data_IF_676448097614
#
_entry.id   IF_676448097614
#
_cell.length_a   1.000
_cell.length_b   1.000
_cell.length_c   1.000
_cell.angle_alpha   90.00
_cell.angle_beta   90.00
_cell.angle_gamma   90.00
#
_symmetry.space_group_name_H-M   'P 1'
#
loop_
_entity.id
_entity.type
_entity.pdbx_description
1 polymer ?
#
# COMPACT_ATOMS: atom_id res chain seq x y z
N UNK A 1 -41.30 -15.88 0.60
CA UNK A 1 -41.46 -15.03 1.95
C UNK A 1 -41.60 -16.14 3.03
N UNK A 2 -40.37 -15.22 3.55
CA UNK A 2 -40.34 -15.26 5.26
C UNK A 2 -38.70 -14.83 5.50
N UNK A 3 -38.97 -13.49 6.41
CA UNK A 3 -37.83 -13.13 7.04
C UNK A 3 -38.16 -13.97 8.15
N UNK A 4 -36.96 -14.30 9.16
CA UNK A 4 -36.93 -13.72 10.57
C UNK A 4 -35.56 -13.39 10.77
N UNK A 5 -35.70 -12.15 10.98
CA UNK A 5 -34.69 -11.41 12.17
C UNK A 5 -35.30 -12.21 13.73
N UNK A 6 -34.17 -12.71 14.31
CA UNK A 6 -34.21 -12.09 15.97
C UNK A 6 -32.70 -12.51 16.05
N UNK A 7 -32.16 -11.43 16.13
CA UNK A 7 -30.31 -10.67 16.45
C UNK A 7 -30.76 -10.66 18.27
N UNK A 8 -30.73 -11.34 19.36
CA UNK A 8 -30.69 -10.57 20.53
C UNK A 8 -29.06 -11.35 20.88
N UNK A 9 -28.15 -10.68 21.81
CA UNK A 9 -26.90 -10.84 21.90
C UNK A 9 -26.52 -12.15 23.78
N UNK A 10 -25.53 -13.04 23.20
CA UNK A 10 -25.39 -13.41 24.30
C UNK A 10 -23.71 -12.89 24.83
N UNK A 11 -23.79 -12.35 25.52
CA UNK A 11 -22.78 -11.68 26.16
C UNK A 11 -20.86 -12.19 26.19
N UNK A 12 -20.08 -11.26 25.68
CA UNK A 12 -19.05 -11.76 25.95
C UNK A 12 -18.33 -12.44 26.75
N UNK A 13 -17.62 -13.67 27.12
CA UNK A 13 -16.66 -13.93 27.21
C UNK A 13 -15.64 -14.05 26.51
N UNK A 14 -14.62 -13.70 27.11
CA UNK A 14 -13.12 -13.31 26.40
C UNK A 14 -12.35 -14.40 26.00
N UNK A 15 -11.69 -14.59 25.25
CA UNK A 15 -10.75 -15.24 24.47
C UNK A 15 -11.15 -16.97 24.46
N UNK A 16 -10.72 -17.55 22.95
CA UNK A 16 -10.89 -18.64 21.86
C UNK A 16 -12.52 -19.05 21.25
N UNK A 17 -12.37 -18.69 20.06
CA UNK A 17 -12.87 -19.57 19.30
C UNK A 17 -12.73 -19.09 17.63
N UNK A 18 -11.77 -19.51 17.26
CA UNK A 18 -11.71 -19.69 15.85
C UNK A 18 -11.99 -20.51 15.07
N UNK A 19 -13.10 -21.02 15.19
CA UNK A 19 -13.51 -22.62 14.62
C UNK A 19 -14.61 -22.74 13.63
N UNK A 20 -14.65 -22.39 12.53
CA UNK A 20 -15.20 -23.20 11.41
C UNK A 20 -15.63 -22.59 10.01
N UNK A 21 -14.77 -23.06 9.22
CA UNK A 21 -14.45 -23.05 8.13
C UNK A 21 -14.50 -24.54 7.77
N UNK A 22 -15.50 -25.38 7.38
CA UNK A 22 -15.67 -26.40 6.82
C UNK A 22 -14.93 -26.93 5.72
N UNK A 23 -13.58 -27.58 5.86
CA UNK A 23 -12.61 -28.34 4.88
C UNK A 23 -12.84 -29.62 5.32
N UNK A 24 -13.37 -30.48 4.84
CA UNK A 24 -12.83 -31.92 5.34
C UNK A 24 -11.24 -32.16 5.23
N UNK A 25 -10.73 -32.42 5.92
CA UNK A 25 -9.25 -32.29 6.56
C UNK A 25 -9.16 -33.54 6.40
N UNK A 26 -8.15 -34.24 5.55
CA UNK A 26 -8.01 -35.29 5.85
C UNK A 26 -6.74 -36.01 7.47
N UNK A 27 -6.98 -37.07 8.00
CA UNK A 27 -6.24 -36.97 8.61
C UNK A 27 -4.65 -36.29 9.43
N UNK A 28 -4.46 -37.33 7.65
CA UNK A 28 -2.56 -36.47 8.10
C UNK A 28 -2.16 -35.41 8.20
N UNK A 29 -3.59 -34.58 7.44
CA UNK A 29 -3.03 -32.66 7.46
C UNK A 29 -3.00 -32.17 8.53
N UNK A 30 -4.32 -32.88 9.40
CA UNK A 30 -4.55 -32.41 10.79
C UNK A 30 -3.08 -32.43 11.90
N UNK A 31 -2.66 -34.12 11.06
CA UNK A 31 -1.28 -33.66 12.51
C UNK A 31 -0.40 -33.26 12.20
N UNK A 32 -0.12 -32.63 10.75
CA UNK A 32 0.90 -32.01 10.19
C UNK A 32 0.75 -30.67 10.26
N UNK A 33 -0.23 -30.13 10.11
CA UNK A 33 -0.68 -28.57 10.97
C UNK A 33 -0.33 -28.83 12.22
N UNK A 34 -0.32 -29.34 13.41
CA UNK A 34 -0.66 -29.73 14.70
C UNK A 34 1.32 -30.07 14.72
N UNK A 35 2.13 -30.99 14.12
CA UNK A 35 3.41 -30.63 14.09
C UNK A 35 3.93 -29.38 13.75
N UNK A 36 3.63 -29.37 12.80
CA UNK A 36 3.85 -27.37 12.69
C UNK A 36 3.84 -26.24 13.14
N UNK A 37 2.42 -26.25 14.00
CA UNK A 37 2.39 -25.65 14.87
C UNK A 37 3.20 -25.98 16.37
N UNK A 38 3.38 -26.75 16.27
CA UNK A 38 4.40 -27.35 17.60
C UNK A 38 5.74 -27.56 17.23
N UNK A 39 6.32 -26.97 15.55
CA UNK A 39 7.96 -26.73 15.08
C UNK A 39 9.05 -25.53 16.56
N UNK A 40 9.75 -26.01 16.08
CA UNK A 40 10.74 -24.85 17.30
C UNK A 40 10.85 -23.70 16.51
N UNK A 41 10.42 -23.95 15.34
CA UNK A 41 10.48 -22.23 14.52
C UNK A 41 9.27 -21.47 14.75
N UNK A 42 8.09 -22.16 15.11
CA UNK A 42 6.83 -21.37 15.18
C UNK A 42 6.44 -21.16 16.56
N UNK A 43 7.50 -21.69 17.11
CA UNK A 43 8.06 -20.97 18.80
C UNK A 43 8.75 -19.95 18.89
N UNK A 44 9.79 -19.82 18.15
CA UNK A 44 10.81 -18.26 17.94
C UNK A 44 9.58 -17.67 17.26
N UNK A 45 8.99 -18.15 15.95
CA UNK A 45 8.16 -16.85 15.25
C UNK A 45 6.86 -16.29 16.58
N UNK A 46 6.56 -17.18 16.70
CA UNK A 46 5.37 -16.48 17.98
C UNK A 46 6.45 -15.31 19.22
N UNK A 47 7.17 -15.66 19.52
CA UNK A 47 8.22 -14.88 20.39
C UNK A 47 8.48 -14.19 19.64
N UNK A 48 9.21 -13.85 18.08
CA UNK A 48 9.66 -12.77 17.72
C UNK A 48 8.10 -11.60 17.82
N UNK A 49 7.30 -12.40 16.90
CA UNK A 49 5.77 -11.30 16.49
C UNK A 49 5.92 -10.55 18.17
N UNK A 50 5.69 -11.36 19.22
CA UNK A 50 5.33 -10.95 20.73
C UNK A 50 6.15 -9.94 21.48
N UNK A 51 7.80 -9.51 20.40
CA UNK A 51 8.46 -9.04 21.01
C UNK A 51 8.83 -8.01 20.21
N UNK A 52 8.14 -8.15 18.99
CA UNK A 52 7.84 -6.74 17.71
C UNK A 52 9.65 -6.99 17.22
N UNK A 53 10.13 -7.69 17.09
CA UNK A 53 11.22 -8.31 16.42
C UNK A 53 11.27 -8.68 15.00
N UNK A 54 11.22 -7.64 14.56
CA UNK A 54 10.74 -7.53 12.78
C UNK A 54 11.69 -8.39 12.09
N UNK A 55 13.21 -8.22 12.49
CA UNK A 55 13.83 -9.04 11.57
C UNK A 55 13.74 -10.82 11.52
N UNK A 56 13.77 -10.78 12.88
CA UNK A 56 13.86 -12.27 13.28
C UNK A 56 13.00 -13.18 12.95
N UNK A 57 11.62 -12.25 13.16
CA UNK A 57 10.71 -13.01 11.89
C UNK A 57 10.63 -13.37 10.61
N UNK A 58 11.23 -12.36 10.04
CA UNK A 58 11.51 -12.46 8.74
C UNK A 58 12.35 -13.23 8.35
N UNK A 59 13.39 -13.56 8.72
CA UNK A 59 14.54 -14.29 9.15
C UNK A 59 14.25 -15.76 9.08
N UNK A 60 13.38 -15.87 9.83
CA UNK A 60 12.22 -17.79 10.67
C UNK A 60 11.57 -17.52 9.28
N UNK A 61 10.83 -17.14 9.18
CA UNK A 61 9.75 -17.12 7.67
C UNK A 61 10.87 -17.66 6.15
N UNK A 62 11.73 -17.18 5.73
CA UNK A 62 12.70 -17.28 4.86
C UNK A 62 13.24 -18.24 5.00
N UNK A 63 13.41 -19.06 5.94
CA UNK A 63 14.68 -20.28 6.79
C UNK A 63 13.54 -21.40 6.68
N UNK A 64 12.55 -21.08 6.76
CA UNK A 64 11.50 -22.35 6.85
C UNK A 64 10.59 -22.44 5.41
N UNK A 65 10.81 -21.63 4.30
CA UNK A 65 10.33 -21.47 3.17
C UNK A 65 11.22 -21.84 2.13
N UNK A 66 12.73 -21.77 2.16
CA UNK A 66 13.70 -22.59 1.82
C UNK A 66 13.74 -24.08 1.95
N UNK A 67 12.98 -24.28 2.94
CA UNK A 67 13.13 -26.08 3.08
C UNK A 67 12.50 -26.78 1.66
N UNK A 68 13.51 -27.77 1.22
CA UNK A 68 12.96 -28.41 0.23
C UNK A 68 11.30 -29.09 0.26
N UNK A 69 10.48 -28.94 1.43
CA UNK A 69 9.40 -29.73 1.16
C UNK A 69 8.07 -29.01 0.69
N UNK A 70 8.21 -27.68 0.78
CA UNK A 70 7.35 -27.01 0.10
C UNK A 70 7.48 -25.46 -0.65
N UNK A 71 8.24 -25.66 -1.88
CA UNK A 71 8.49 -24.84 -3.10
C UNK A 71 7.42 -23.76 -3.48
N UNK A 72 5.86 -23.88 -3.08
CA UNK A 72 5.06 -22.89 -3.29
C UNK A 72 5.26 -21.55 -2.27
N UNK A 73 6.01 -20.74 -3.19
CA UNK A 73 6.47 -19.44 -1.95
C UNK A 73 5.34 -18.93 -1.16
N UNK A 74 5.51 -19.12 0.06
CA UNK A 74 4.61 -18.85 1.35
C UNK A 74 3.99 -17.09 0.67
N UNK A 75 3.42 -16.98 1.30
CA UNK A 75 2.27 -15.42 1.09
C UNK A 75 1.87 -15.39 2.34
N UNK A 76 2.50 -13.70 2.74
CA UNK A 76 2.32 -13.31 3.97
C UNK A 76 0.87 -12.44 4.01
N UNK A 77 0.37 -12.71 5.15
CA UNK A 77 -1.38 -13.01 5.02
C UNK A 77 -1.10 -11.50 6.02
N UNK A 78 -1.39 -10.37 5.35
CA UNK A 78 -1.42 -9.12 5.50
C UNK A 78 -2.89 -8.95 6.93
N UNK A 79 -3.86 -9.61 6.79
CA UNK A 79 -5.55 -9.69 7.60
C UNK A 79 -4.65 -10.01 9.24
N UNK A 80 -3.61 -11.20 8.81
CA UNK A 80 -3.04 -11.02 10.36
C UNK A 80 -2.53 -10.13 10.77
N UNK A 81 -1.78 -9.43 10.04
CA UNK A 81 -0.74 -8.47 10.45
C UNK A 81 -1.33 -7.07 10.58
N UNK A 82 -2.56 -7.16 10.11
CA UNK A 82 -3.36 -5.86 10.51
C UNK A 82 -3.56 -6.14 12.23
N UNK A 83 -4.18 -7.54 12.96
CA UNK A 83 -4.32 -7.47 14.15
C UNK A 83 -3.09 -6.96 14.99
N UNK A 84 -1.71 -7.15 14.82
CA UNK A 84 -0.79 -6.74 15.47
C UNK A 84 -0.36 -5.00 15.91
N UNK A 85 -0.20 -4.59 17.16
CA UNK A 85 0.14 -3.37 16.99
C UNK A 85 0.55 -2.51 15.85
N UNK A 86 0.17 -1.24 15.72
CA UNK A 86 -0.05 -0.14 14.36
C UNK A 86 0.92 0.15 13.89
N UNK A 87 2.50 0.28 14.56
CA UNK A 87 3.73 0.29 13.94
C UNK A 87 4.36 -0.44 13.88
N UNK A 88 4.17 -2.28 14.69
CA UNK A 88 4.91 -3.38 14.36
C UNK A 88 4.37 -4.26 13.20
N UNK A 89 2.68 -3.62 12.98
CA UNK A 89 1.94 -3.97 11.21
C UNK A 89 2.86 -3.18 10.40
N UNK A 90 2.66 -1.70 10.44
CA UNK A 90 3.53 -0.85 9.22
C UNK A 90 4.74 -1.37 8.39
N UNK A 91 6.24 -1.45 9.69
CA UNK A 91 7.53 -1.98 10.19
C UNK A 91 7.49 -3.44 9.39
N UNK A 92 6.73 -4.10 9.55
CA UNK A 92 6.68 -5.78 9.00
C UNK A 92 6.34 -5.57 7.22
N UNK A 93 5.03 -4.74 7.33
CA UNK A 93 4.64 -4.45 5.45
C UNK A 93 6.01 -4.24 4.80
N UNK A 94 6.43 -2.64 5.17
CA UNK A 94 7.77 -1.98 4.48
C UNK A 94 8.36 -3.17 4.44
N UNK A 95 8.99 -3.68 5.38
CA UNK A 95 9.78 -5.18 4.87
C UNK A 95 9.98 -5.73 4.01
N UNK A 96 8.46 -6.81 4.24
CA UNK A 96 7.96 -7.64 3.43
C UNK A 96 8.31 -7.36 1.67
N UNK A 97 7.42 -5.65 1.73
CA UNK A 97 7.91 -5.19 0.38
C UNK A 97 9.08 -4.58 -0.34
N UNK A 98 10.04 -4.44 1.09
CA UNK A 98 12.15 -4.57 0.38
C UNK A 98 12.34 -5.81 -0.12
N UNK A 99 12.29 -6.80 1.00
CA UNK A 99 12.73 -8.35 0.05
C UNK A 99 12.06 -8.73 -1.04
N UNK A 100 10.70 -8.18 -1.35
CA UNK A 100 9.92 -8.40 -2.62
C UNK A 100 9.12 -9.96 -2.07
N UNK A 101 8.71 -10.11 -1.55
CA UNK A 101 7.99 -11.50 -0.77
C UNK A 101 6.66 -11.01 -1.10
N UNK A 102 6.06 -12.30 -1.28
CA UNK A 102 4.65 -11.69 -1.86
C UNK A 102 3.34 -11.66 -0.27
N UNK A 103 2.64 -11.14 -0.56
CA UNK A 103 1.49 -10.65 -0.10
C UNK A 103 -0.04 -11.03 -0.29
N UNK A 104 -0.71 -10.81 0.01
CA UNK A 104 -2.54 -11.09 0.22
C UNK A 104 -2.91 -10.56 1.59
N UNK A 105 -4.33 -9.70 0.90
CA UNK A 105 -4.92 -8.95 1.97
C UNK A 105 -4.57 -7.60 2.17
N UNK A 106 -4.02 -6.80 1.06
CA UNK A 106 -3.42 -5.24 1.19
C UNK A 106 -4.92 -4.48 1.05
N UNK A 107 -5.60 -4.78 0.75
CA UNK A 107 -7.13 -3.77 0.76
C UNK A 107 -7.30 -3.57 2.18
N UNK A 108 -7.80 -4.87 2.71
CA UNK A 108 -8.03 -5.04 4.44
C UNK A 108 -6.77 -3.88 5.18
N UNK A 109 -5.73 -4.26 5.11
CA UNK A 109 -4.43 -3.92 5.34
C UNK A 109 -4.98 -2.54 5.61
N UNK A 110 -5.07 -1.77 4.21
CA UNK A 110 -4.81 -0.39 4.40
C UNK A 110 -6.04 0.29 4.55
N UNK A 111 -7.66 -0.48 4.65
CA UNK A 111 -8.83 -0.25 5.69
C UNK A 111 -8.31 0.16 7.09
N UNK A 112 -7.59 -0.29 7.90
CA UNK A 112 -7.23 -0.07 9.11
C UNK A 112 -6.44 0.62 9.31
N UNK A 113 -5.05 0.21 8.42
CA UNK A 113 -4.03 1.49 8.93
C UNK A 113 -3.95 2.89 7.89
N UNK A 114 -4.90 3.03 7.07
CA UNK A 114 -4.81 4.61 6.41
C UNK A 114 -3.44 4.90 5.62
N UNK A 115 -3.98 6.22 5.95
CA UNK A 115 -2.48 6.91 5.19
C UNK A 115 -1.22 6.24 5.84
N UNK A 116 -0.97 5.93 7.38
CA UNK A 116 0.14 5.71 7.76
C UNK A 116 0.96 4.42 6.96
N UNK A 117 -0.07 3.74 5.99
CA UNK A 117 0.68 2.69 5.46
C UNK A 117 0.78 3.42 3.73
N UNK A 118 1.03 4.46 3.53
CA UNK A 118 1.15 4.66 2.54
C UNK A 118 3.08 4.89 2.29
N UNK A 119 3.63 4.80 3.12
CA UNK A 119 5.01 4.32 2.46
C UNK A 119 4.85 2.86 2.15
N UNK A 120 4.45 1.82 2.37
CA UNK A 120 4.36 0.66 2.33
C UNK A 120 3.28 0.52 0.85
N UNK A 121 3.09 0.85 0.43
CA UNK A 121 1.83 0.96 -0.44
C UNK A 121 2.82 1.97 -1.80
N UNK A 122 3.41 3.04 -1.75
CA UNK A 122 4.04 3.21 -2.59
C UNK A 122 5.16 2.53 -3.15
N UNK A 123 5.89 1.87 -2.29
CA UNK A 123 7.04 0.48 -2.45
C UNK A 123 6.30 -0.71 -3.19
N UNK A 124 5.20 -0.89 -2.46
CA UNK A 124 4.71 -2.23 -3.18
C UNK A 124 4.05 -1.56 -5.01
N UNK A 125 3.58 -0.37 -5.39
CA UNK A 125 3.09 -0.06 -5.85
C UNK A 125 4.69 0.10 -7.48
N UNK A 126 6.22 0.76 -6.70
CA UNK A 126 7.18 0.66 -7.38
C UNK A 126 7.49 -0.82 -7.68
N UNK A 127 7.10 -1.74 -7.31
CA UNK A 127 7.67 -3.21 -7.82
C UNK A 127 6.25 -4.08 -8.71
N UNK A 128 5.17 -3.92 -8.30
CA UNK A 128 3.76 -4.19 -8.98
C UNK A 128 2.60 -2.97 -9.23
N UNK A 129 2.84 -2.26 -9.94
CA UNK A 129 1.93 -1.37 -10.57
C UNK A 129 0.67 -1.13 -11.29
N UNK A 130 0.83 -2.60 -11.73
CA UNK A 130 -0.48 -2.97 -12.29
C UNK A 130 -1.25 -3.35 -11.44
N UNK A 131 -0.82 -4.03 -10.55
CA UNK A 131 -2.04 -5.26 -9.49
C UNK A 131 -2.29 -3.99 -8.27
N UNK A 132 -1.35 -2.64 -8.38
CA UNK A 132 -1.13 -2.05 -6.74
C UNK A 132 -1.80 -0.92 -6.76
N UNK A 133 -2.22 -0.82 -8.62
CA UNK A 133 -2.80 0.97 -8.79
C UNK A 133 -4.64 1.08 -8.59
N UNK A 134 -5.34 -0.24 -8.89
CA UNK A 134 -6.38 0.34 -7.78
C UNK A 134 -6.93 0.16 -6.49
N UNK A 135 -5.57 -0.14 -5.71
CA UNK A 135 -5.70 0.30 -4.43
C UNK A 135 -5.26 2.30 -3.67
N UNK A 136 -4.19 2.56 -4.78
CA UNK A 136 -3.72 3.61 -4.94
C UNK A 136 -5.58 4.72 -5.25
N UNK A 137 -6.17 4.30 -6.04
CA UNK A 137 -7.67 5.16 -5.83
C UNK A 137 -8.65 5.83 -5.11
N UNK A 138 -8.49 4.72 -3.59
CA UNK A 138 -8.71 5.39 -2.50
C UNK A 138 -8.08 6.33 -1.59
N UNK A 139 -7.37 6.81 -2.10
CA UNK A 139 -6.13 7.70 -1.23
C UNK A 139 -6.07 8.98 -1.80
N UNK A 140 -6.38 9.92 -1.16
CA UNK A 140 -5.81 11.62 -1.50
C UNK A 140 -4.68 11.84 -0.70
N UNK A 141 -3.75 11.59 -1.42
CA UNK A 141 -2.02 11.90 -0.79
C UNK A 141 -1.53 12.29 -1.97
N UNK A 142 -0.90 13.62 -1.36
CA UNK A 142 -0.07 14.15 -2.55
C UNK A 142 1.33 13.45 -3.21
N UNK A 143 1.69 12.21 -2.43
CA UNK A 143 3.37 11.91 -2.88
C UNK A 143 2.51 10.84 -4.10
N UNK A 144 1.26 10.53 -3.78
CA UNK A 144 0.61 9.42 -4.93
C UNK A 144 0.51 10.70 -6.19
N UNK A 145 0.21 11.64 -6.37
CA UNK A 145 0.00 12.83 -7.38
C UNK A 145 0.75 12.16 -8.34
N UNK A 146 2.68 11.91 -8.19
CA UNK A 146 3.66 11.86 -9.52
C UNK A 146 3.39 10.61 -9.89
N UNK A 147 3.27 8.96 -8.79
CA UNK A 147 2.70 8.22 -9.64
C UNK A 147 1.65 7.90 -10.14
N UNK A 148 0.38 8.61 -9.93
CA UNK A 148 -0.81 8.78 -10.77
C UNK A 148 -0.56 9.16 -11.77
N UNK A 149 0.52 10.19 -12.34
CA UNK A 149 0.65 11.01 -13.43
C UNK A 149 1.18 10.21 -14.09
N UNK A 150 2.32 9.76 -13.77
CA UNK A 150 3.41 8.48 -14.47
C UNK A 150 2.44 7.13 -15.27
N UNK A 151 1.06 6.74 -14.00
CA UNK A 151 0.27 5.74 -14.51
C UNK A 151 -0.41 6.50 -15.76
N UNK A 152 -1.00 7.48 -15.87
CA UNK A 152 -1.57 8.20 -16.81
C UNK A 152 -0.87 8.47 -18.37
N UNK A 153 0.26 8.61 -17.95
CA UNK A 153 1.15 9.24 -19.11
C UNK A 153 0.97 7.63 -19.70
N UNK A 154 1.49 6.57 -18.87
CA UNK A 154 2.31 5.45 -19.88
C UNK A 154 1.44 4.22 -20.02
N UNK A 155 0.12 4.19 -18.97
CA UNK A 155 -0.43 2.75 -18.84
C UNK A 155 -2.07 2.99 -19.51
N UNK A 156 -2.07 2.66 -20.61
CA UNK A 156 -2.91 2.73 -21.78
C UNK A 156 -4.70 2.34 -20.79
N UNK A 157 -4.59 0.95 -20.36
CA UNK A 157 -5.30 0.62 -19.90
C UNK A 157 -5.92 0.63 -18.27
N UNK A 158 -4.81 1.83 -17.36
CA UNK A 158 -5.55 2.52 -16.59
C UNK A 158 -5.51 3.73 -16.72
N UNK A 159 -5.40 4.27 -17.85
CA UNK A 159 -5.65 6.01 -18.34
C UNK A 159 -6.71 6.36 -17.39
N UNK A 160 -8.03 6.50 -17.62
CA UNK A 160 -9.08 6.89 -17.37
C UNK A 160 -9.40 6.78 -15.83
N UNK A 161 -8.72 5.74 -15.38
CA UNK A 161 -9.38 5.48 -13.74
C UNK A 161 -7.80 6.21 -13.07
N UNK A 162 -7.07 6.82 -13.68
CA UNK A 162 -5.56 7.61 -13.24
C UNK A 162 -6.26 9.63 -13.61
N UNK A 163 -7.07 9.40 -14.80
CA UNK A 163 -7.74 10.99 -15.08
C UNK A 163 -8.53 11.00 -13.74
N UNK A 164 -9.24 9.89 -13.37
CA UNK A 164 -10.24 10.00 -12.40
C UNK A 164 -10.17 10.93 -10.72
N UNK A 165 -8.84 10.20 -10.80
CA UNK A 165 -8.74 10.43 -9.69
C UNK A 165 -7.49 12.04 -9.50
N UNK A 166 -6.76 12.06 -10.68
CA UNK A 166 -6.58 13.30 -10.63
C UNK A 166 -7.57 14.02 -10.35
N UNK A 167 -8.43 14.18 -11.42
CA UNK A 167 -9.84 15.01 -11.40
C UNK A 167 -10.43 14.86 -9.97
N UNK A 168 -10.50 13.97 -9.34
CA UNK A 168 -11.19 13.83 -7.90
C UNK A 168 -10.25 14.45 -6.85
N UNK A 169 -8.99 14.17 -6.62
CA UNK A 169 -8.06 15.43 -6.14
C UNK A 169 -6.88 16.46 -6.76
N UNK A 170 -7.46 17.48 -7.36
CA UNK A 170 -7.09 18.75 -7.89
C UNK A 170 -5.48 19.32 -7.21
N UNK A 171 -6.45 19.39 -5.46
CA UNK A 171 -5.31 20.27 -4.99
C UNK A 171 -4.04 19.41 -4.75
N UNK A 172 -3.77 17.94 -4.15
CA UNK A 172 -3.15 16.71 -3.99
C UNK A 172 -2.54 16.70 -5.28
N UNK A 173 -3.11 16.67 -6.49
CA UNK A 173 -1.97 16.92 -7.75
C UNK A 173 -1.39 18.09 -7.65
N UNK A 174 -1.96 19.59 -7.74
CA UNK A 174 -1.50 20.69 -8.03
C UNK A 174 0.08 20.84 -6.84
N UNK A 175 -0.44 20.57 -5.76
CA UNK A 175 1.12 20.79 -4.85
C UNK A 175 1.82 19.98 -5.02
N UNK A 176 2.30 18.65 -5.51
CA UNK A 176 2.66 17.95 -5.71
C UNK A 176 3.69 17.97 -6.84
N UNK A 177 2.83 18.00 -7.90
CA UNK A 177 3.12 18.42 -9.69
C UNK A 177 3.56 19.72 -10.08
N UNK A 178 3.41 20.98 -9.37
CA UNK A 178 3.53 21.87 -9.62
C UNK A 178 5.13 22.56 -9.30
N UNK A 179 5.81 22.21 -8.18
CA UNK A 179 7.50 22.34 -8.08
C UNK A 179 8.28 21.29 -9.26
N UNK A 180 7.72 20.11 -9.59
CA UNK A 180 8.34 19.31 -10.61
C UNK A 180 8.05 19.83 -12.27
N UNK A 181 7.18 20.48 -12.56
CA UNK A 181 7.31 21.57 -13.61
C UNK A 181 8.85 22.44 -13.69
N UNK A 182 9.10 23.05 -12.83
CA UNK A 182 10.31 23.65 -13.01
C UNK A 182 11.50 22.83 -12.65
N UNK A 183 11.91 21.67 -12.15
CA UNK A 183 13.20 21.08 -12.44
C UNK A 183 13.68 21.07 -13.46
N UNK A 184 14.34 20.42 -14.43
CA UNK A 184 14.98 19.96 -15.29
C UNK A 184 14.23 19.15 -15.83
N UNK A 185 13.87 19.24 -17.42
CA UNK A 185 13.39 18.04 -17.95
C UNK A 185 13.33 16.50 -18.17
N UNK A 186 12.87 16.01 -17.51
CA UNK A 186 12.81 14.38 -16.54
C UNK A 186 11.10 14.01 -17.33
N UNK A 187 11.47 12.61 -17.64
CA UNK A 187 9.93 12.08 -18.00
C UNK A 187 8.89 12.31 -16.51
N UNK A 188 9.61 12.50 -15.43
CA UNK A 188 8.14 12.85 -14.07
C UNK A 188 8.08 14.71 -14.52
N UNK A 189 8.94 15.79 -14.59
CA UNK A 189 8.73 16.74 -14.94
C UNK A 189 7.55 16.79 -16.86
N UNK A 190 7.43 15.98 -17.04
CA UNK A 190 6.94 15.63 -18.10
C UNK A 190 4.99 15.43 -18.26
N UNK A 191 5.18 14.20 -17.16
CA UNK A 191 3.92 13.45 -16.21
C UNK A 191 3.19 14.82 -15.47
N UNK A 192 4.08 15.09 -14.93
CA UNK A 192 3.78 16.39 -14.35
C UNK A 192 2.94 17.69 -15.04
N UNK A 193 3.42 18.01 -16.45
CA UNK A 193 2.98 19.38 -16.85
C UNK A 193 1.88 18.23 -17.55
N UNK A 194 2.01 17.09 -18.06
CA UNK A 194 0.46 16.80 -18.92
C UNK A 194 -0.59 17.05 -17.82
N UNK A 195 -0.65 16.33 -17.03
CA UNK A 195 -1.48 16.29 -15.30
C UNK A 195 -2.08 17.71 -15.03
N UNK A 196 -1.04 18.54 -14.92
CA UNK A 196 -1.52 20.38 -14.70
C UNK A 196 -2.07 21.07 -16.02
N UNK A 197 -2.07 20.12 -17.30
CA UNK A 197 -2.30 20.79 -18.37
C UNK A 197 -4.10 20.22 -18.18
N UNK A 198 -4.16 18.72 -17.83
CA UNK A 198 -5.38 18.11 -17.24
C UNK A 198 -6.59 19.23 -16.53
N UNK A 199 -5.92 19.33 -15.67
CA UNK A 199 -6.47 20.47 -14.81
C UNK A 199 -6.96 21.71 -15.27
N UNK A 200 -6.25 22.50 -15.92
CA UNK A 200 -6.24 23.82 -16.32
C UNK A 200 -7.40 23.58 -17.35
N UNK A 201 -7.32 22.69 -18.34
CA UNK A 201 -8.11 22.24 -19.15
C UNK A 201 -9.79 22.29 -18.92
N UNK A 202 -9.68 21.16 -17.49
CA UNK A 202 -10.92 20.96 -16.61
C UNK A 202 -11.40 22.30 -15.92
N UNK A 203 -11.08 23.03 -15.93
CA UNK A 203 -11.07 24.65 -15.20
C UNK A 203 -10.57 25.11 -13.91
N UNK A 204 -9.88 24.00 -13.49
CA UNK A 204 -8.91 24.23 -11.96
C UNK A 204 -7.79 25.12 -12.34
N UNK A 205 -7.96 26.28 -13.66
CA UNK A 205 -6.55 27.19 -13.51
C UNK A 205 -6.58 28.29 -12.59
N UNK A 206 -7.75 28.33 -11.93
CA UNK A 206 -7.34 29.41 -10.47
C UNK A 206 -6.41 28.88 -9.53
N UNK A 207 -6.79 27.35 -9.20
CA UNK A 207 -5.77 26.91 -8.11
C UNK A 207 -4.49 26.65 -8.71
N UNK A 208 -3.95 26.12 -10.06
CA UNK A 208 -2.67 26.42 -10.14
C UNK A 208 -1.88 27.62 -9.72
N UNK A 209 -2.85 29.12 -10.15
CA UNK A 209 -2.40 30.43 -10.04
C UNK A 209 -1.85 30.49 -8.95
N UNK A 210 -2.76 30.49 -7.69
CA UNK A 210 -3.14 30.58 -6.34
C UNK A 210 -1.65 29.89 -5.97
N UNK A 211 -1.44 28.33 -5.94
CA UNK A 211 -0.44 27.25 -5.85
C UNK A 211 0.83 27.20 -6.47
N UNK A 212 0.91 28.33 -7.23
CA UNK A 212 1.91 28.64 -8.20
C UNK A 212 3.08 29.71 -7.95
N UNK A 213 1.89 30.70 -7.57
CA UNK A 213 2.63 32.01 -6.86
C UNK A 213 4.05 31.97 -5.89
N UNK A 214 3.74 31.08 -4.92
CA UNK A 214 5.09 31.19 -3.94
C UNK A 214 6.54 30.71 -4.55
N UNK A 215 6.00 29.49 -5.57
CA UNK A 215 6.86 28.88 -6.48
C UNK A 215 7.70 29.77 -7.14
N UNK A 216 7.42 30.63 -8.12
CA UNK A 216 8.25 31.42 -8.80
C UNK A 216 8.78 32.35 -8.19
N UNK A 217 8.27 33.22 -6.92
CA UNK A 217 9.02 33.84 -5.94
C UNK A 217 10.52 33.23 -5.73
N UNK A 218 10.52 31.79 -5.11
CA UNK A 218 11.68 31.21 -4.78
C UNK A 218 12.54 31.15 -6.03
N UNK A 219 12.57 31.08 -7.69
CA UNK A 219 13.47 30.91 -8.38
C UNK A 219 13.93 31.87 -8.73
N UNK A 220 13.19 33.40 -8.40
CA UNK A 220 14.01 34.81 -8.72
C UNK A 220 14.91 35.14 -7.78
N UNK A 221 14.90 34.49 -6.52
CA UNK A 221 15.93 34.33 -5.54
C UNK A 221 17.17 33.35 -6.01
N UNK A 222 16.94 31.97 -6.37
CA UNK A 222 17.87 31.17 -6.49
C UNK A 222 18.44 30.99 -7.83
N UNK A 223 18.51 31.78 -8.72
CA UNK A 223 19.49 32.14 -9.59
C UNK A 223 19.88 33.84 -10.03
N UNK A 224 20.82 34.40 -9.42
CA UNK A 224 20.72 35.62 -9.88
C UNK A 224 22.81 35.27 -11.05
N UNK A 225 22.45 35.20 -11.92
CA UNK A 225 23.23 35.26 -13.38
C UNK A 225 22.72 34.20 -14.64
N UNK A 226 21.44 34.03 -15.27
CA UNK A 226 21.41 33.78 -16.23
C UNK A 226 20.76 34.52 -17.64
N UNK A 227 21.42 35.56 -17.54
CA UNK A 227 20.58 36.40 -18.65
C UNK A 227 22.50 37.47 -19.25
N UNK A 228 23.07 37.31 -19.86
CA UNK A 228 23.46 37.77 -20.78
C UNK A 228 24.04 36.79 -22.04
#
# INVERSE_FOLDING_TARGET
MAVPELYTPRKTGCCTQFTHCSVALLPGLVEEILNGWNSPEAQLAEQALSSGHVEALINIWENDNNSRSRPEKSVWNLYLLAQSPREMALTFWLRINEKKHLFAGEDYFLSILGLDALPGLLLAFSHRPKETFPLILNFGATELALPVARVWRRFAAQRDLARQWILHWPEHTATALIPLVFTKSSDNSEAALLALRLLYEQGHGELLANRGKPLAAYRCMACPGAFT
#
